data_IF_878536804570
#
_entry.id   IF_878536804570
#
_cell.length_a   1.000
_cell.length_b   1.000
_cell.length_c   1.000
_cell.angle_alpha   90.00
_cell.angle_beta   90.00
_cell.angle_gamma   90.00
#
_symmetry.space_group_name_H-M   'P 1'
#
loop_
_entity.id
_entity.type
_entity.pdbx_description
1 polymer ?
#
# COMPACT_ATOMS: atom_id res chain seq x y z
N UNK A 1 8.85 30.97 9.00
CA UNK A 1 7.88 29.61 8.51
C UNK A 1 7.55 28.98 10.09
N UNK A 2 6.68 28.63 10.52
CA UNK A 2 5.96 27.70 11.76
C UNK A 2 6.54 26.71 11.31
N UNK A 3 7.24 25.66 12.59
CA UNK A 3 6.93 23.81 11.78
C UNK A 3 5.85 23.39 12.14
N UNK A 4 4.74 23.78 13.09
CA UNK A 4 3.36 22.60 12.57
C UNK A 4 2.88 23.45 11.73
N UNK A 5 3.25 24.20 10.56
CA UNK A 5 2.64 24.24 8.80
C UNK A 5 3.46 23.19 7.99
N UNK A 6 4.67 22.96 8.07
CA UNK A 6 5.20 21.91 7.41
C UNK A 6 5.25 20.29 7.94
N UNK A 7 4.10 20.10 8.81
CA UNK A 7 3.44 18.85 9.04
C UNK A 7 1.67 19.04 9.12
N UNK A 8 1.26 20.42 8.40
CA UNK A 8 -0.09 19.90 7.88
C UNK A 8 -0.44 19.38 6.68
N UNK A 9 -1.29 18.54 6.99
CA UNK A 9 -1.58 17.57 5.66
C UNK A 9 -2.55 18.36 4.33
N UNK A 10 -2.43 19.52 4.94
CA UNK A 10 -3.60 21.09 3.75
C UNK A 10 -2.55 21.76 2.88
N UNK A 11 -0.78 21.33 3.02
CA UNK A 11 -0.26 22.95 2.30
C UNK A 11 0.86 22.02 0.97
N UNK A 12 1.05 20.92 1.01
CA UNK A 12 1.71 20.55 0.08
C UNK A 12 1.43 19.17 -0.77
N UNK A 13 0.04 18.62 -0.65
CA UNK A 13 -0.20 17.26 -1.54
C UNK A 13 -0.57 17.99 -2.47
N UNK A 14 -0.19 17.60 -3.85
CA UNK A 14 -0.78 17.41 -5.19
C UNK A 14 -2.24 16.77 -5.54
N UNK A 15 -3.10 16.46 -4.20
CA UNK A 15 -4.34 16.06 -3.97
C UNK A 15 -4.53 15.63 -2.14
N UNK A 16 -6.01 16.11 -1.87
CA UNK A 16 -5.96 16.21 -0.28
C UNK A 16 -6.60 14.92 0.07
N UNK A 17 -5.73 13.65 -0.72
CA UNK A 17 -6.78 12.37 -0.67
C UNK A 17 -5.27 11.21 -0.74
N UNK A 18 -5.46 10.27 0.32
CA UNK A 18 -4.35 9.28 0.11
C UNK A 18 -4.92 7.79 -1.28
N UNK A 19 -6.29 8.06 -1.00
CA UNK A 19 -7.38 7.28 -2.07
C UNK A 19 -8.26 7.74 -2.54
N UNK A 20 -8.53 7.83 -4.13
CA UNK A 20 -9.48 8.37 -4.73
C UNK A 20 -10.14 7.17 -5.65
N UNK A 21 -11.59 7.31 -5.25
CA UNK A 21 -12.35 6.06 -5.89
C UNK A 21 -13.06 6.64 -7.17
N UNK A 22 -13.50 6.87 -8.19
CA UNK A 22 -14.58 7.26 -8.84
C UNK A 22 -15.31 6.45 -8.94
N UNK A 23 -16.15 6.38 -8.91
CA UNK A 23 -17.91 5.07 -9.82
C UNK A 23 -18.08 5.71 -11.10
N UNK A 24 -17.90 4.89 -11.81
CA UNK A 24 -18.53 4.90 -13.23
C UNK A 24 -19.72 4.10 -13.45
N UNK A 25 -20.61 4.74 -14.02
CA UNK A 25 -22.33 4.66 -14.24
C UNK A 25 -22.95 3.22 -14.26
N UNK A 26 -22.33 2.34 -14.88
CA UNK A 26 -22.50 0.57 -15.24
C UNK A 26 -21.57 0.51 -14.07
N UNK A 27 -21.18 1.03 -13.25
CA UNK A 27 -20.13 -0.13 -12.28
C UNK A 27 -21.06 -1.10 -10.98
N UNK A 28 -20.85 -2.40 -11.55
CA UNK A 28 -21.90 -3.56 -9.81
C UNK A 28 -20.74 -2.85 -8.51
N UNK A 29 -21.81 -3.34 -7.05
CA UNK A 29 -21.23 -2.24 -6.17
C UNK A 29 -19.85 -3.12 -5.91
N UNK A 30 -19.75 -4.22 -5.97
CA UNK A 30 -18.51 -5.31 -5.52
C UNK A 30 -17.91 -5.31 -6.36
N UNK A 31 -17.82 -4.70 -7.45
CA UNK A 31 -16.32 -4.30 -7.90
C UNK A 31 -15.64 -2.54 -7.92
N UNK A 32 -16.90 -1.86 -7.13
CA UNK A 32 -15.93 -1.12 -7.14
C UNK A 32 -15.62 -1.13 -5.10
N UNK A 33 -16.32 -1.86 -4.38
CA UNK A 33 -15.83 -2.23 -3.20
C UNK A 33 -14.55 -3.04 -3.33
N UNK A 34 -13.99 -4.05 -4.48
CA UNK A 34 -12.84 -4.71 -4.67
C UNK A 34 -11.62 -3.76 -5.23
N UNK A 35 -11.96 -2.44 -6.34
CA UNK A 35 -10.98 -1.42 -6.47
C UNK A 35 -10.89 -0.68 -5.02
N UNK A 36 -11.68 0.06 -4.46
CA UNK A 36 -11.42 0.32 -3.11
C UNK A 36 -10.58 -0.23 -2.22
N UNK A 37 -10.88 -1.48 -1.94
CA UNK A 37 -10.29 -2.26 -1.15
C UNK A 37 -8.72 -2.49 -1.45
N UNK A 38 -8.39 -2.51 -3.31
CA UNK A 38 -7.15 -2.44 -3.65
C UNK A 38 -6.38 -1.83 -3.29
N UNK A 39 -6.97 -0.35 -3.39
CA UNK A 39 -6.36 0.74 -3.86
C UNK A 39 -5.53 1.14 -2.19
N UNK A 40 -6.83 1.03 -1.05
CA UNK A 40 -6.61 1.00 0.12
C UNK A 40 -5.37 0.42 0.84
N UNK A 41 -5.04 -1.08 0.37
CA UNK A 41 -3.98 -1.82 0.64
C UNK A 41 -2.50 -1.58 -0.33
N UNK A 42 -2.84 -1.18 -1.41
CA UNK A 42 -1.61 -0.53 -1.86
C UNK A 42 -1.03 0.75 -1.69
N UNK A 43 -1.97 1.62 -1.41
CA UNK A 43 -1.93 3.00 -0.09
C UNK A 43 -1.08 2.24 0.77
N UNK A 44 -1.20 1.31 1.87
CA UNK A 44 -0.67 1.11 2.59
C UNK A 44 -1.33 1.60 4.01
N UNK A 45 -2.53 2.55 3.54
CA UNK A 45 -2.89 3.17 4.91
C UNK A 45 -3.11 2.32 5.83
N UNK A 46 -3.80 1.46 5.81
CA UNK A 46 -3.90 0.73 7.32
C UNK A 46 -3.21 0.10 8.00
N UNK A 47 -1.41 -0.40 7.40
CA UNK A 47 -0.47 -0.94 8.01
C UNK A 47 0.48 0.32 8.68
N UNK A 48 0.32 1.79 8.17
CA UNK A 48 0.69 2.73 8.31
C UNK A 48 0.42 3.17 9.74
N UNK A 49 -1.02 2.93 9.87
CA UNK A 49 -1.87 3.46 11.10
C UNK A 49 -1.59 2.29 11.97
N UNK A 50 -1.26 1.49 12.33
CA UNK A 50 -1.17 -0.16 12.74
C UNK A 50 0.34 0.19 13.53
N UNK A 51 1.04 0.62 12.20
CA UNK A 51 2.75 0.31 12.41
C UNK A 51 2.72 1.46 14.22
N UNK A 52 2.41 2.82 13.53
CA UNK A 52 2.39 3.87 14.12
C UNK A 52 0.86 4.25 15.59
N UNK A 53 0.60 3.30 16.01
CA UNK A 53 0.21 3.10 16.64
C UNK A 53 0.84 2.82 18.46
N UNK A 54 2.30 2.33 17.97
CA UNK A 54 3.17 2.41 19.11
C UNK A 54 4.35 2.97 18.90
N UNK A 55 5.29 3.26 19.94
CA UNK A 55 6.53 3.75 19.28
C UNK A 55 6.93 2.66 18.89
N UNK A 56 8.17 2.54 17.80
CA UNK A 56 9.17 2.19 17.45
C UNK A 56 10.51 2.14 17.53
N UNK A 57 11.10 1.44 18.13
CA UNK A 57 12.71 1.61 18.26
C UNK A 57 13.37 1.90 16.85
N UNK A 58 14.61 2.42 17.09
CA UNK A 58 15.95 2.19 15.84
C UNK A 58 15.74 0.95 15.11
N UNK A 59 16.13 -0.36 16.30
CA UNK A 59 16.26 -2.15 15.65
C UNK A 59 15.53 -2.50 14.86
N UNK A 60 14.06 -2.35 15.81
CA UNK A 60 12.52 -2.49 15.09
C UNK A 60 12.60 -2.20 13.80
N UNK A 61 12.79 -0.63 13.78
CA UNK A 61 12.53 -0.21 12.05
C UNK A 61 13.69 -0.82 11.34
N UNK A 62 14.57 -1.28 11.37
CA UNK A 62 15.65 -1.33 10.63
C UNK A 62 15.23 -2.69 10.26
N UNK A 63 14.92 -4.06 11.27
CA UNK A 63 14.04 -5.34 10.80
C UNK A 63 13.26 -5.18 10.09
N UNK A 64 12.14 -4.43 10.17
CA UNK A 64 10.28 -4.09 9.52
C UNK A 64 11.19 -4.26 8.07
N UNK A 65 12.17 -2.70 7.72
CA UNK A 65 12.08 -2.26 6.48
C UNK A 65 12.91 -3.38 5.86
N UNK A 66 13.90 -4.10 6.74
CA UNK A 66 14.63 -5.52 5.69
C UNK A 66 13.66 -6.70 5.16
N UNK A 67 12.66 -6.50 6.60
CA UNK A 67 11.89 -7.97 6.08
C UNK A 67 10.58 -7.17 5.11
N UNK A 68 10.37 -6.44 4.99
CA UNK A 68 9.41 -5.95 4.15
C UNK A 68 9.88 -5.79 2.31
N UNK A 69 11.49 -5.18 2.37
CA UNK A 69 11.99 -5.16 1.48
C UNK A 69 11.91 -6.84 0.98
N UNK A 70 12.58 -7.86 1.57
CA UNK A 70 12.50 -9.20 1.53
C UNK A 70 11.41 -9.97 0.85
N UNK A 71 10.39 -9.57 1.38
CA UNK A 71 8.81 -9.86 1.22
C UNK A 71 8.37 -9.27 -0.11
N UNK A 72 8.67 -8.03 -0.89
CA UNK A 72 8.89 -7.61 -1.81
C UNK A 72 9.77 -7.75 -2.86
N UNK A 73 10.42 -8.37 -2.62
CA UNK A 73 11.79 -8.79 -4.03
C UNK A 73 11.20 -10.58 -3.80
N UNK A 74 11.17 -11.22 -3.29
CA UNK A 74 10.28 -12.93 -2.95
C UNK A 74 8.92 -13.02 -4.25
N UNK A 75 8.39 -11.72 -3.75
CA UNK A 75 6.69 -11.20 -4.29
C UNK A 75 7.22 -11.37 -5.94
N UNK A 76 8.11 -10.11 -6.14
CA UNK A 76 8.48 -10.29 -7.59
C UNK A 76 9.19 -11.09 -8.54
N UNK A 77 10.07 -11.92 -7.57
CA UNK A 77 10.63 -13.01 -7.61
C UNK A 77 9.72 -14.18 -8.24
N UNK A 78 9.03 -14.80 -7.15
CA UNK A 78 7.70 -15.48 -7.83
C UNK A 78 6.57 -15.22 -8.76
N UNK A 79 6.33 -14.08 -8.75
CA UNK A 79 5.73 -13.63 -10.39
C UNK A 79 6.26 -13.47 -11.49
N UNK A 80 7.33 -13.67 -11.75
CA UNK A 80 8.28 -13.38 -12.45
C UNK A 80 8.93 -15.02 -13.69
N UNK A 81 8.68 -15.96 -12.29
CA UNK A 81 9.03 -17.25 -12.82
C UNK A 81 7.65 -18.30 -13.06
N UNK A 82 6.40 -17.59 -12.44
CA UNK A 82 4.98 -17.60 -12.90
C UNK A 82 4.56 -17.00 -14.18
N UNK A 83 5.13 -15.87 -14.52
CA UNK A 83 5.44 -15.63 -16.15
C UNK A 83 6.19 -16.26 -17.05
N UNK A 84 7.11 -16.80 -16.99
CA UNK A 84 7.92 -17.89 -17.92
C UNK A 84 7.51 -19.13 -17.59
N UNK A 85 7.24 -19.48 -16.62
CA UNK A 85 6.43 -21.11 -16.73
C UNK A 85 5.19 -21.44 -16.77
N UNK A 86 4.05 -20.61 -17.64
CA UNK A 86 2.64 -20.62 -17.04
C UNK A 86 1.91 -22.27 -16.68
N UNK A 87 2.27 -24.01 -17.25
CA UNK A 87 1.95 -24.56 -16.70
C UNK A 87 1.96 -25.28 -15.25
N UNK A 88 2.17 -24.58 -14.10
CA UNK A 88 2.65 -24.96 -12.89
C UNK A 88 0.71 -24.42 -12.38
N UNK A 89 0.03 -23.75 -12.82
CA UNK A 89 -1.01 -23.18 -11.56
C UNK A 89 -2.29 -24.36 -12.01
N UNK A 90 -2.21 -25.24 -12.49
CA UNK A 90 -3.32 -26.49 -12.49
C UNK A 90 -2.87 -27.59 -12.04
N UNK A 91 -2.70 -27.76 -10.21
CA UNK A 91 -2.52 -29.11 -9.55
C UNK A 91 -2.45 -28.88 -8.57
#
# INVERSE_FOLDING_TARGET
>A
MSPSLAYANTLFFRSAYNVQVIMDDNEPEERLLNRFRRDVMRAGVIQVCKRRKFFENKQDDKKRKSREAAKRNRRRHDNIIVSENPLKQDS
#
